data_IF_432514293540
#
_entry.id   IF_432514293540
#
_cell.length_a   1.000
_cell.length_b   1.000
_cell.length_c   1.000
_cell.angle_alpha   90.00
_cell.angle_beta   90.00
_cell.angle_gamma   90.00
#
_symmetry.space_group_name_H-M   'P 1'
#
loop_
_entity.id
_entity.type
_entity.pdbx_description
1 polymer ?
#
# COMPACT_ATOMS: atom_id res chain seq x y z
N UNK A 1 11.33 32.66 5.93
CA UNK A 1 10.44 32.12 4.87
C UNK A 1 10.23 31.28 5.12
N UNK A 2 9.01 30.26 4.86
CA UNK A 2 8.32 29.22 5.11
C UNK A 2 8.96 27.83 4.76
N UNK A 3 9.42 27.00 4.78
CA UNK A 3 9.50 25.73 4.36
C UNK A 3 9.16 25.24 3.75
N UNK A 4 9.56 24.61 2.30
CA UNK A 4 8.55 23.45 1.37
C UNK A 4 8.55 22.55 1.72
N UNK A 5 7.19 21.26 2.04
CA UNK A 5 7.50 19.79 1.73
C UNK A 5 6.24 19.68 0.58
N UNK A 6 7.17 18.67 0.24
CA UNK A 6 6.75 17.95 -1.42
C UNK A 6 6.63 16.48 -0.75
N UNK A 7 5.20 16.39 -1.04
CA UNK A 7 4.90 14.94 -0.67
C UNK A 7 4.26 13.87 -1.73
N UNK A 8 5.21 12.52 -2.07
CA UNK A 8 4.70 11.74 -3.09
C UNK A 8 3.38 11.28 -3.09
N UNK A 9 2.20 11.38 -3.71
CA UNK A 9 1.31 10.90 -4.04
C UNK A 9 0.93 10.26 -5.22
N UNK A 10 0.66 8.75 -5.59
CA UNK A 10 0.47 8.13 -6.91
C UNK A 10 -1.05 7.50 -6.94
N UNK A 11 -1.42 7.15 -5.77
CA UNK A 11 -2.73 6.25 -6.07
C UNK A 11 -3.68 6.99 -5.54
N UNK A 12 -4.94 7.86 -5.47
CA UNK A 12 -6.22 8.28 -4.85
C UNK A 12 -6.49 7.70 -3.66
N UNK A 13 -6.99 6.33 -4.16
CA UNK A 13 -7.75 5.34 -3.14
C UNK A 13 -6.81 4.77 -2.20
N UNK A 14 -5.31 4.90 -2.43
CA UNK A 14 -4.58 4.29 -1.27
C UNK A 14 -4.03 5.07 -0.38
N UNK A 15 -3.04 6.29 -0.64
CA UNK A 15 -2.31 6.88 -0.10
C UNK A 15 -2.38 8.40 0.33
N UNK A 16 -3.30 9.22 -0.53
CA UNK A 16 -3.72 10.60 -0.56
C UNK A 16 -4.76 10.57 0.17
N UNK A 17 -5.46 10.34 1.11
CA UNK A 17 -6.28 10.77 2.10
C UNK A 17 -4.83 11.01 3.45
N UNK A 18 -3.96 9.67 3.72
CA UNK A 18 -3.20 9.76 4.28
C UNK A 18 -2.25 10.73 4.30
N UNK A 19 -1.93 11.13 3.21
CA UNK A 19 -0.98 12.12 2.62
C UNK A 19 -1.71 13.69 2.86
N UNK A 20 -2.75 13.46 2.75
CA UNK A 20 -3.74 14.97 2.55
C UNK A 20 -3.70 15.25 4.65
N UNK A 21 -3.85 14.09 5.41
CA UNK A 21 -3.98 14.32 7.21
C UNK A 21 -2.14 15.05 7.35
N UNK A 22 -1.37 14.39 6.54
CA UNK A 22 -0.04 14.43 7.18
C UNK A 22 0.28 15.98 6.44
N UNK A 23 -0.16 16.70 5.46
CA UNK A 23 -0.07 18.01 4.22
C UNK A 23 -0.88 18.99 5.91
N UNK A 24 -2.13 18.72 6.05
CA UNK A 24 -2.62 19.50 7.23
C UNK A 24 -1.98 19.68 8.30
N UNK A 25 -1.51 18.58 8.66
CA UNK A 25 -0.82 18.85 9.89
C UNK A 25 0.35 19.56 9.59
N UNK A 26 1.15 19.87 8.68
CA UNK A 26 2.06 20.25 8.19
C UNK A 26 1.99 21.50 7.95
N UNK A 27 1.05 21.88 7.18
CA UNK A 27 0.65 23.43 6.75
C UNK A 27 0.16 23.98 8.05
N UNK A 28 -0.82 23.49 9.06
CA UNK A 28 -0.32 23.82 10.91
C UNK A 28 0.99 24.16 11.46
N UNK A 29 2.19 23.92 11.01
CA UNK A 29 3.65 23.89 11.38
C UNK A 29 3.93 25.07 10.41
N UNK A 30 3.46 25.66 9.94
CA UNK A 30 3.77 27.24 9.16
C UNK A 30 5.05 26.30 7.99
N UNK A 31 4.79 25.33 7.53
CA UNK A 31 5.24 24.65 6.19
C UNK A 31 4.34 24.80 4.41
N UNK A 32 5.15 25.27 3.50
CA UNK A 32 4.34 25.64 2.40
C UNK A 32 4.11 23.63 1.85
N UNK A 33 3.19 23.16 1.58
CA UNK A 33 3.14 21.89 1.49
C UNK A 33 2.61 21.79 -0.04
N UNK A 34 3.14 20.82 -0.79
CA UNK A 34 2.59 20.65 -2.04
C UNK A 34 2.15 18.78 -1.84
N UNK A 35 1.20 18.42 -2.63
CA UNK A 35 1.19 17.00 -2.77
C UNK A 35 0.79 16.75 -4.66
N UNK A 36 1.93 15.84 -4.90
CA UNK A 36 1.74 15.69 -6.38
C UNK A 36 2.60 14.10 -6.42
N UNK A 37 2.57 13.64 -8.03
CA UNK A 37 2.73 12.42 -8.59
C UNK A 37 4.00 12.60 -8.83
N UNK A 38 4.93 11.09 -8.78
CA UNK A 38 6.41 10.89 -9.38
C UNK A 38 6.43 11.95 -10.16
N UNK A 39 5.81 11.95 -11.32
CA UNK A 39 6.06 12.23 -12.76
C UNK A 39 5.80 13.72 -12.84
N UNK A 40 5.53 14.49 -11.84
CA UNK A 40 4.91 16.07 -11.75
C UNK A 40 6.51 16.34 -10.94
N UNK A 41 6.87 15.58 -10.46
CA UNK A 41 8.16 16.17 -9.71
C UNK A 41 9.06 16.00 -10.02
N UNK A 42 9.51 15.04 -11.39
CA UNK A 42 10.26 14.51 -11.97
C UNK A 42 10.05 15.71 -13.27
N UNK A 43 9.14 16.06 -13.58
CA UNK A 43 9.37 17.46 -14.53
C UNK A 43 9.60 18.46 -14.34
N UNK A 44 8.76 18.78 -12.57
CA UNK A 44 9.23 19.82 -12.09
C UNK A 44 11.07 20.46 -11.88
N UNK A 45 11.53 19.07 -11.14
CA UNK A 45 13.06 18.93 -10.89
C UNK A 45 14.02 18.88 -12.11
N UNK A 46 13.43 18.71 -13.13
CA UNK A 46 14.22 18.66 -14.16
C UNK A 46 14.00 20.30 -14.68
N UNK A 47 13.28 21.23 -14.90
CA UNK A 47 13.01 22.18 -15.30
C UNK A 47 13.81 23.51 -14.19
N UNK A 48 13.85 23.17 -13.22
CA UNK A 48 14.47 23.54 -11.82
C UNK A 48 13.57 24.52 -11.16
N UNK A 49 12.76 23.88 -11.14
CA UNK A 49 11.16 24.98 -10.56
C UNK A 49 10.98 24.63 -9.05
N UNK A 50 11.84 23.31 -8.81
CA UNK A 50 11.54 22.84 -7.23
C UNK A 50 12.33 23.90 -6.57
N UNK A 51 12.45 24.70 -5.27
CA UNK A 51 13.01 25.06 -4.17
C UNK A 51 13.38 23.56 -3.81
N UNK A 52 14.91 23.66 -2.89
CA UNK A 52 14.84 22.96 -1.71
C UNK A 52 14.12 23.21 -0.50
N UNK A 53 13.81 22.04 -0.21
CA UNK A 53 12.93 21.54 1.28
C UNK A 53 12.98 19.93 1.48
N UNK A 54 11.74 19.65 2.30
CA UNK A 54 11.85 18.16 2.29
C UNK A 54 11.10 17.67 1.37
N UNK A 55 11.74 16.48 0.89
CA UNK A 55 10.66 15.67 0.03
C UNK A 55 10.43 14.41 0.65
N UNK A 56 9.30 14.23 0.92
CA UNK A 56 8.48 12.73 1.63
C UNK A 56 8.01 11.76 0.61
N UNK A 57 8.60 10.19 0.32
CA UNK A 57 8.83 9.82 -0.40
C UNK A 57 7.97 8.53 0.04
N UNK A 58 7.00 7.78 -0.95
CA UNK A 58 6.08 6.57 -0.56
C UNK A 58 6.69 5.24 -0.54
N UNK A 59 8.18 5.59 -0.82
CA UNK A 59 9.06 3.92 -0.99
C UNK A 59 10.29 4.09 -0.64
N UNK A 60 11.58 3.96 -0.57
CA UNK A 60 12.81 3.96 -0.32
C UNK A 60 13.50 3.64 -1.40
N UNK A 61 13.78 2.37 -1.95
CA UNK A 61 14.59 1.93 -3.28
C UNK A 61 13.61 1.08 -4.01
N UNK A 62 12.85 1.39 -4.89
CA UNK A 62 11.69 0.37 -6.17
C UNK A 62 12.17 0.61 -6.86
N UNK A 63 13.13 0.16 -7.86
CA UNK A 63 13.71 0.09 -8.60
C UNK A 63 14.74 1.47 -9.05
N UNK A 64 15.64 1.59 -10.42
CA UNK A 64 16.74 2.27 -10.56
C UNK A 64 16.30 4.03 -10.75
N UNK A 65 15.13 3.65 -11.44
CA UNK A 65 14.68 5.34 -11.52
C UNK A 65 13.99 5.76 -10.34
N UNK A 66 13.93 5.16 -8.94
CA UNK A 66 13.87 5.83 -8.11
C UNK A 66 15.02 6.02 -7.03
N UNK A 67 16.20 5.46 -7.40
CA UNK A 67 17.19 5.54 -7.16
C UNK A 67 18.20 6.60 -7.86
N UNK A 68 17.68 6.91 -8.68
CA UNK A 68 18.29 8.50 -9.72
C UNK A 68 17.96 9.58 -8.93
N UNK A 69 15.87 9.30 -8.95
CA UNK A 69 15.18 10.36 -8.21
C UNK A 69 16.16 10.76 -6.92
N UNK A 70 16.12 9.50 -6.29
CA UNK A 70 16.43 10.07 -5.04
C UNK A 70 18.03 10.49 -4.99
N UNK A 71 18.78 10.26 -5.57
CA UNK A 71 20.53 10.72 -5.39
C UNK A 71 20.44 12.01 -6.15
N UNK A 72 19.50 12.91 -7.42
CA UNK A 72 19.40 13.60 -7.73
C UNK A 72 18.71 14.81 -6.84
N UNK A 73 18.27 14.73 -5.93
CA UNK A 73 16.81 15.26 -4.69
C UNK A 73 18.39 15.76 -4.18
N UNK A 74 18.59 14.64 -3.74
CA UNK A 74 20.03 14.86 -2.57
C UNK A 74 20.89 15.80 -2.54
N UNK A 75 21.72 15.50 -4.51
CA UNK A 75 22.44 16.25 -4.89
C UNK A 75 21.41 17.68 -4.62
N UNK A 76 20.59 18.01 -5.09
CA UNK A 76 19.98 19.49 -4.96
C UNK A 76 19.31 19.97 -3.39
N UNK A 77 20.15 19.18 -2.18
CA UNK A 77 20.13 19.61 -1.15
C UNK A 77 18.51 19.46 -0.62
N UNK A 78 18.03 18.28 -1.09
CA UNK A 78 16.47 18.06 -0.77
C UNK A 78 16.47 16.73 0.84
N UNK A 79 16.12 17.13 1.87
CA UNK A 79 16.03 16.66 3.12
C UNK A 79 14.73 15.61 2.65
N UNK A 80 15.70 14.06 2.47
CA UNK A 80 14.65 13.16 1.98
C UNK A 80 14.12 12.18 3.29
N UNK A 81 12.85 11.91 3.27
CA UNK A 81 12.12 11.38 4.13
C UNK A 81 11.27 10.20 3.35
N UNK A 82 10.62 9.27 4.00
CA UNK A 82 10.23 8.00 3.47
C UNK A 82 9.55 7.20 3.95
N UNK A 83 8.26 6.75 3.83
CA UNK A 83 7.54 5.40 4.40
C UNK A 83 7.36 4.84 3.53
N UNK A 84 7.53 3.22 3.62
CA UNK A 84 6.87 2.42 2.68
C UNK A 84 5.72 2.44 2.71
N UNK A 85 4.75 2.39 2.13
CA UNK A 85 3.77 2.35 1.99
C UNK A 85 2.89 1.35 1.40
N UNK A 86 3.70 0.46 1.21
CA UNK A 86 3.27 -1.15 1.13
C UNK A 86 3.79 -1.96 2.02
N UNK A 87 4.81 -1.53 2.92
CA UNK A 87 5.28 -2.01 4.47
C UNK A 87 3.62 -2.65 5.07
N UNK A 88 3.88 -3.14 6.30
CA UNK A 88 3.17 -3.39 7.37
C UNK A 88 2.39 -4.72 7.82
N UNK A 89 2.43 -5.29 6.69
CA UNK A 89 1.69 -7.29 6.93
C UNK A 89 2.73 -8.17 6.40
N UNK A 90 3.51 -8.04 7.56
CA UNK A 90 4.32 -9.08 8.10
C UNK A 90 4.35 -9.59 8.83
N UNK A 91 4.61 -10.99 8.30
CA UNK A 91 4.05 -12.44 9.46
C UNK A 91 4.87 -13.22 9.79
N UNK A 92 6.26 -13.23 8.92
CA UNK A 92 7.15 -14.85 9.01
C UNK A 92 9.10 -13.75 8.81
N UNK A 93 9.43 -14.64 9.37
CA UNK A 93 11.16 -13.85 9.66
C UNK A 93 11.50 -13.72 7.94
N UNK A 94 11.33 -14.61 6.84
CA UNK A 94 11.72 -14.56 5.95
C UNK A 94 10.85 -13.41 4.48
N UNK A 95 9.89 -13.17 4.98
CA UNK A 95 8.97 -12.04 4.47
C UNK A 95 10.40 -10.96 4.59
N UNK A 96 10.73 -10.75 5.79
CA UNK A 96 11.73 -9.35 5.77
C UNK A 96 13.02 -9.28 4.47
N UNK A 97 13.32 -10.79 4.47
CA UNK A 97 14.53 -11.02 3.33
C UNK A 97 14.07 -11.18 1.95
N UNK A 98 12.98 -12.03 2.00
CA UNK A 98 12.59 -11.64 0.06
C UNK A 98 12.09 -10.73 -0.38
N UNK A 99 11.11 -9.87 0.88
CA UNK A 99 10.14 -8.53 0.22
C UNK A 99 10.97 -7.54 0.64
N UNK A 100 11.55 -7.16 1.87
CA UNK A 100 11.52 -5.88 2.33
C UNK A 100 13.03 -5.84 1.91
N UNK A 101 14.14 -6.31 2.29
CA UNK A 101 14.78 -6.65 1.94
C UNK A 101 15.80 -5.31 0.38
N UNK A 102 14.87 -6.13 -0.90
CA UNK A 102 14.77 -5.66 -1.83
C UNK A 102 14.50 -4.57 -1.99
N UNK A 103 13.68 -3.88 -0.97
CA UNK A 103 12.89 -3.02 -1.36
C UNK A 103 13.59 -1.97 -0.51
N UNK A 104 14.60 -2.01 0.39
CA UNK A 104 15.11 -0.97 1.39
C UNK A 104 16.86 -1.42 0.82
N UNK A 105 17.04 -0.86 -0.43
CA UNK A 105 18.32 -1.15 -0.69
C UNK A 105 19.16 -0.28 0.04
N UNK A 106 20.42 -0.55 0.95
CA UNK A 106 21.11 0.06 2.08
C UNK A 106 21.82 1.50 1.27
N UNK A 107 21.99 1.26 0.13
CA UNK A 107 22.96 2.62 -0.51
C UNK A 107 21.84 3.37 -0.91
N UNK A 108 20.84 3.37 -0.32
CA UNK A 108 19.45 4.43 -1.01
C UNK A 108 19.58 4.82 0.14
N UNK A 109 19.90 4.44 1.76
CA UNK A 109 19.82 5.05 2.59
C UNK A 109 20.46 6.03 3.08
N UNK A 110 21.38 6.06 2.24
CA UNK A 110 22.71 7.45 2.54
C UNK A 110 21.68 8.40 2.33
N UNK A 111 20.93 8.51 1.28
CA UNK A 111 20.38 9.44 0.83
C UNK A 111 18.81 10.29 1.70
N UNK A 112 18.99 9.56 2.81
CA UNK A 112 17.32 9.69 3.44
C UNK A 112 17.92 10.39 4.79
N UNK A 113 17.09 11.30 5.18
CA UNK A 113 17.71 12.14 6.84
C UNK A 113 16.83 11.19 7.88
N UNK A 114 15.51 10.73 7.31
CA UNK A 114 14.29 9.91 8.06
C UNK A 114 13.85 8.91 7.32
N UNK A 115 13.63 7.59 7.61
CA UNK A 115 12.48 5.99 7.30
C UNK A 115 11.55 6.23 8.49
N UNK A 116 10.07 6.26 8.39
CA UNK A 116 9.16 6.32 9.27
C UNK A 116 8.65 4.76 9.21
N UNK A 117 8.84 4.06 9.97
CA UNK A 117 8.25 2.84 10.10
C UNK A 117 6.34 2.76 10.90
N UNK A 118 5.94 1.47 10.00
CA UNK A 118 4.71 1.42 10.81
C UNK A 118 4.19 1.06 12.11
N UNK A 119 5.59 0.01 12.36
CA UNK A 119 4.92 -0.01 14.06
C UNK A 119 6.53 -0.76 14.94
N UNK A 120 6.17 -1.41 15.39
CA UNK A 120 7.29 -2.17 16.12
C UNK A 120 8.15 -2.80 15.55
N UNK A 121 7.17 -4.02 14.53
CA UNK A 121 7.70 -4.95 14.03
C UNK A 121 9.18 -4.34 12.78
N UNK A 122 8.51 -3.66 12.02
CA UNK A 122 9.57 -3.13 11.03
C UNK A 122 10.19 -2.28 11.20
N UNK A 123 10.14 -1.57 12.46
CA UNK A 123 11.28 -0.99 12.99
C UNK A 123 12.51 -1.70 13.94
N UNK A 124 12.06 -2.67 14.09
CA UNK A 124 13.11 -3.72 15.52
C UNK A 124 13.72 -4.11 14.07
N UNK A 125 12.90 -4.87 12.92
CA UNK A 125 13.55 -5.75 11.93
C UNK A 125 14.78 -4.51 11.11
N UNK A 126 14.57 -3.08 11.17
CA UNK A 126 15.38 -2.64 9.99
C UNK A 126 16.35 -2.51 11.21
N UNK A 127 16.41 -1.95 11.91
CA UNK A 127 17.56 -1.32 13.25
C UNK A 127 18.19 -2.84 13.49
N UNK A 128 17.88 -4.02 13.53
CA UNK A 128 18.49 -4.90 13.55
C UNK A 128 19.41 -5.34 12.09
N UNK A 129 18.69 -5.25 11.16
CA UNK A 129 19.31 -5.50 9.77
C UNK A 129 20.15 -4.65 9.18
N UNK A 130 20.01 -3.27 9.29
CA UNK A 130 20.25 -2.06 8.90
C UNK A 130 21.21 -1.56 9.92
N UNK A 131 22.13 -1.90 10.87
CA UNK A 131 22.71 -0.95 11.66
C UNK A 131 23.26 0.15 11.60
N UNK A 132 23.91 0.44 10.55
CA UNK A 132 24.57 1.63 10.23
C UNK A 132 23.37 2.48 9.53
N UNK A 133 22.36 2.42 9.53
CA UNK A 133 21.40 3.59 9.67
C UNK A 133 20.78 3.57 10.45
N UNK A 134 21.00 3.24 11.86
CA UNK A 134 19.78 2.69 12.88
C UNK A 134 19.47 4.04 13.44
N UNK A 135 19.89 5.28 12.99
CA UNK A 135 19.61 6.32 14.16
C UNK A 135 18.88 7.10 12.78
N UNK A 136 18.37 6.47 11.52
CA UNK A 136 17.09 7.19 10.30
C UNK A 136 15.86 6.55 10.15
N UNK A 137 16.13 5.56 11.29
CA UNK A 137 14.20 4.75 11.40
C UNK A 137 13.73 5.46 12.76
N UNK A 138 12.35 5.73 12.33
CA UNK A 138 11.82 6.43 13.44
C UNK A 138 10.25 5.61 13.30
N UNK A 139 9.76 5.34 14.46
CA UNK A 139 9.18 4.72 15.17
C UNK A 139 6.82 5.62 15.47
N UNK A 140 6.87 5.30 13.89
CA UNK A 140 5.66 6.80 13.81
C UNK A 140 4.37 6.29 13.49
N UNK A 141 4.05 4.77 13.18
CA UNK A 141 3.35 4.81 12.28
C UNK A 141 2.66 5.02 11.39
N UNK A 142 1.67 4.95 10.77
CA UNK A 142 1.25 5.23 8.90
C UNK A 142 -0.37 6.15 9.24
N UNK A 143 -0.17 7.28 8.58
CA UNK A 143 -1.03 8.34 8.69
C UNK A 143 -2.24 7.50 7.60
N UNK A 144 -1.93 7.08 6.88
CA UNK A 144 -3.18 5.87 6.07
C UNK A 144 -4.03 5.24 7.41
N UNK A 145 -2.99 4.57 7.74
CA UNK A 145 -3.73 3.61 9.07
C UNK A 145 -4.41 4.02 10.13
N UNK A 146 -4.09 5.72 10.60
CA UNK A 146 -3.88 6.39 11.66
C UNK A 146 -6.03 6.82 11.28
N UNK A 147 -6.07 7.02 9.83
CA UNK A 147 -7.56 7.19 9.09
C UNK A 147 -8.79 5.88 9.34
N UNK A 148 -8.33 5.16 9.98
CA UNK A 148 -8.93 3.75 10.08
C UNK A 148 -9.43 3.85 11.37
N UNK A 149 -8.81 4.41 12.43
CA UNK A 149 -9.28 5.01 13.70
C UNK A 149 -10.35 5.18 14.36
N UNK A 150 -11.22 4.68 14.87
CA UNK A 150 -12.44 5.46 15.05
C UNK A 150 -12.64 6.90 15.47
N UNK A 151 -11.68 7.76 15.92
CA UNK A 151 -11.53 9.05 16.29
C UNK A 151 -11.35 10.22 15.27
N UNK A 152 -11.45 9.40 13.73
CA UNK A 152 -11.35 9.56 12.54
C UNK A 152 -12.57 9.39 11.81
N UNK A 153 -13.44 8.69 12.30
CA UNK A 153 -15.02 8.33 11.46
C UNK A 153 -16.02 9.91 11.02
N UNK A 154 -15.88 10.74 11.87
CA UNK A 154 -16.40 12.09 11.22
C UNK A 154 -15.38 12.59 9.71
N UNK A 155 -14.14 12.40 9.48
CA UNK A 155 -14.08 12.12 7.73
C UNK A 155 -14.64 11.60 6.69
N UNK A 156 -15.00 10.41 7.06
CA UNK A 156 -16.21 9.27 6.18
C UNK A 156 -17.69 9.50 6.29
N UNK A 157 -18.08 10.92 6.90
CA UNK A 157 -19.90 11.06 7.42
C UNK A 157 -20.62 10.97 6.88
N UNK A 158 -20.47 11.71 5.25
CA UNK A 158 -21.02 11.26 4.12
C UNK A 158 -20.79 9.74 3.38
N UNK A 159 -20.30 8.58 3.96
CA UNK A 159 -20.71 7.48 3.45
C UNK A 159 -21.89 7.03 3.85
N UNK A 160 -22.88 6.55 3.05
CA UNK A 160 -23.84 6.10 3.15
C UNK A 160 -24.34 4.81 3.88
N UNK A 161 -23.18 4.69 4.48
CA UNK A 161 -23.25 3.27 5.73
C UNK A 161 -23.55 3.72 6.88
N UNK A 162 -25.11 3.50 7.03
CA UNK A 162 -25.20 3.42 8.19
C UNK A 162 -24.55 2.33 9.10
N UNK A 163 -24.44 2.38 10.22
CA UNK A 163 -24.06 0.98 10.76
C UNK A 163 -24.77 0.16 11.08
N UNK A 164 -24.22 -0.79 9.79
CA UNK A 164 -24.72 -2.23 9.49
C UNK A 164 -24.02 -3.22 10.34
N UNK A 165 -24.90 -4.13 10.88
CA UNK A 165 -24.33 -5.75 11.44
C UNK A 165 -23.75 -6.66 10.19
N UNK A 166 -22.19 -6.29 9.87
CA UNK A 166 -21.34 -6.52 8.89
C UNK A 166 -20.22 -7.36 9.00
N UNK A 167 -19.94 -8.37 8.48
CA UNK A 167 -18.55 -8.82 8.75
C UNK A 167 -17.94 -8.21 7.08
N UNK A 168 -17.26 -7.46 7.45
CA UNK A 168 -16.17 -7.34 5.96
C UNK A 168 -14.99 -7.80 5.70
N UNK A 169 -15.19 -8.64 4.55
CA UNK A 169 -14.27 -9.91 3.53
C UNK A 169 -13.72 -9.01 2.48
N UNK A 170 -12.45 -8.89 2.81
CA UNK A 170 -11.25 -8.50 1.90
C UNK A 170 -10.15 -9.10 1.39
N UNK A 171 -10.35 -9.84 -0.38
CA UNK A 171 -9.51 -10.38 -0.93
C UNK A 171 -7.96 -9.81 -1.43
N UNK A 172 -7.10 -10.68 -2.09
CA UNK A 172 -5.88 -9.98 -2.50
C UNK A 172 -5.61 -11.25 -3.34
N UNK A 173 -6.09 -11.59 -4.37
CA UNK A 173 -6.29 -12.23 -5.20
C UNK A 173 -5.68 -11.99 -7.06
N UNK A 174 -5.26 -10.65 -6.26
CA UNK A 174 -4.83 -10.20 -7.55
C UNK A 174 -3.47 -10.73 -8.40
N UNK A 175 -2.99 -11.30 -8.17
CA UNK A 175 -2.41 -12.57 -8.82
C UNK A 175 -2.57 -13.43 -9.93
N UNK A 176 -3.79 -14.17 -9.44
CA UNK A 176 -4.23 -14.94 -9.97
C UNK A 176 -5.76 -14.95 -10.84
N UNK A 177 -6.04 -13.50 -10.06
CA UNK A 177 -7.59 -13.10 -10.74
C UNK A 177 -7.35 -11.99 -11.28
N UNK A 178 -6.32 -11.35 -11.71
CA UNK A 178 -6.10 -10.34 -12.48
C UNK A 178 -6.66 -10.15 -13.90
N UNK A 179 -6.72 -8.26 -14.48
CA UNK A 179 -7.43 -8.25 -15.97
C UNK A 179 -6.47 -8.56 -16.59
N UNK A 180 -5.29 -8.78 -16.10
CA UNK A 180 -4.15 -9.19 -17.32
C UNK A 180 -4.43 -10.34 -16.65
N UNK A 181 -3.63 -11.81 -18.34
CA UNK A 181 -3.17 -12.96 -17.95
C UNK A 181 -2.35 -13.48 -16.97
N UNK A 182 -1.73 -14.44 -17.16
CA UNK A 182 -0.77 -15.16 -16.10
C UNK A 182 0.74 -14.62 -17.15
N UNK A 183 0.45 -15.31 -18.15
CA UNK A 183 1.05 -15.30 -19.48
C UNK A 183 1.78 -13.71 -19.79
N UNK A 184 0.44 -12.72 -19.60
CA UNK A 184 0.63 -11.08 -19.84
C UNK A 184 1.27 -10.57 -18.45
N UNK A 185 1.24 -10.87 -17.18
CA UNK A 185 2.19 -10.93 -16.27
C UNK A 185 3.32 -10.54 -16.19
N UNK A 186 3.56 -11.95 -16.45
CA UNK A 186 5.19 -12.55 -16.43
C UNK A 186 5.84 -11.99 -17.74
N UNK A 187 5.32 -11.73 -18.89
CA UNK A 187 5.97 -10.86 -19.86
C UNK A 187 6.38 -9.76 -19.06
N UNK A 188 5.72 -8.65 -18.95
CA UNK A 188 5.56 -7.82 -17.77
C UNK A 188 6.81 -7.48 -17.11
N UNK A 189 6.80 -8.22 -16.04
CA UNK A 189 8.13 -8.11 -14.83
C UNK A 189 9.22 -9.13 -16.03
N UNK A 190 9.53 -9.72 -16.97
CA UNK A 190 10.39 -9.91 -17.52
C UNK A 190 10.90 -8.35 -18.40
N UNK A 191 10.17 -7.84 -18.86
CA UNK A 191 10.43 -6.28 -19.58
C UNK A 191 10.80 -5.95 -18.34
N UNK A 192 10.56 -5.65 -17.66
CA UNK A 192 10.91 -5.11 -16.22
C UNK A 192 12.20 -5.34 -15.81
N UNK A 193 13.13 -6.46 -15.96
CA UNK A 193 14.03 -7.33 -15.59
C UNK A 193 14.20 -7.75 -13.89
N UNK A 194 12.74 -8.19 -13.87
CA UNK A 194 12.54 -8.64 -12.47
C UNK A 194 13.09 -10.40 -12.72
N UNK A 195 13.44 -11.11 -13.58
CA UNK A 195 14.07 -12.44 -13.78
C UNK A 195 14.87 -12.59 -13.79
N UNK A 196 16.19 -10.97 -14.43
CA UNK A 196 17.33 -11.13 -14.50
C UNK A 196 18.12 -11.49 -13.71
N UNK A 197 17.70 -11.32 -12.26
CA UNK A 197 18.39 -11.82 -11.27
C UNK A 197 18.36 -13.35 -10.49
N UNK A 198 17.85 -14.06 -11.35
CA UNK A 198 17.08 -15.54 -10.65
C UNK A 198 16.10 -16.16 -11.91
N UNK A 199 16.59 -17.17 -13.03
CA UNK A 199 15.83 -17.94 -13.56
C UNK A 199 14.92 -18.64 -12.95
N UNK A 200 15.14 -19.14 -11.94
CA UNK A 200 14.22 -20.14 -11.16
C UNK A 200 12.72 -19.07 -10.66
N UNK A 201 12.78 -18.10 -10.69
CA UNK A 201 11.94 -17.20 -9.88
C UNK A 201 10.33 -17.58 -11.29
N UNK A 202 10.25 -17.72 -12.39
CA UNK A 202 9.89 -17.77 -13.04
C UNK A 202 8.61 -19.10 -12.89
N UNK A 203 9.78 -20.06 -12.61
CA UNK A 203 9.18 -21.31 -12.34
C UNK A 203 8.18 -21.37 -11.01
N UNK A 204 8.98 -20.79 -10.20
CA UNK A 204 8.45 -20.55 -8.31
C UNK A 204 6.76 -19.66 -8.98
N UNK A 205 6.84 -18.60 -9.16
CA UNK A 205 5.66 -17.79 -9.73
C UNK A 205 4.80 -18.71 -10.31
N UNK A 206 4.92 -19.47 -11.48
CA UNK A 206 3.59 -20.61 -11.73
C UNK A 206 3.38 -21.65 -10.54
N UNK A 207 4.16 -21.75 -9.81
CA UNK A 207 3.45 -22.62 -9.04
C UNK A 207 3.11 -21.73 -8.04
N UNK A 208 3.37 -20.46 -7.47
CA UNK A 208 2.83 -19.86 -6.52
C UNK A 208 1.07 -19.23 -7.71
N UNK A 209 1.23 -18.97 -8.76
CA UNK A 209 -0.11 -18.67 -9.02
C UNK A 209 -0.67 -19.61 -9.36
N UNK A 210 -0.89 -20.93 -9.47
CA UNK A 210 -1.33 -22.40 -9.26
C UNK A 210 -2.08 -22.33 -7.50
N UNK A 211 -1.37 -21.83 -6.90
CA UNK A 211 -1.77 -22.44 -5.56
C UNK A 211 -2.38 -21.45 -5.06
N UNK A 212 -2.29 -19.89 -5.47
CA UNK A 212 -3.34 -19.23 -5.04
C UNK A 212 -4.72 -18.71 -5.85
N UNK A 213 -4.74 -19.69 -6.79
CA UNK A 213 -6.00 -19.80 -7.32
C UNK A 213 -6.58 -21.00 -6.85
N UNK A 214 -6.13 -22.01 -5.92
CA UNK A 214 -6.56 -23.07 -5.49
C UNK A 214 -7.02 -22.46 -3.91
N UNK A 215 -6.50 -21.43 -3.02
CA UNK A 215 -6.47 -20.60 -2.28
C UNK A 215 -8.15 -19.68 -2.47
N UNK A 216 -7.96 -19.25 -3.35
CA UNK A 216 -9.00 -18.00 -4.30
C UNK A 216 -10.02 -19.19 -3.86
N UNK A 217 -10.18 -20.23 -4.59
CA UNK A 217 -11.48 -21.13 -4.36
C UNK A 217 -12.04 -21.36 -3.32
N UNK A 218 -11.29 -21.95 -2.23
CA UNK A 218 -11.39 -21.90 -0.94
C UNK A 218 -11.80 -20.80 -0.44
N UNK A 219 -11.90 -19.53 -0.88
CA UNK A 219 -12.07 -18.52 -0.13
C UNK A 219 -13.48 -18.47 -0.50
N UNK A 220 -13.90 -18.07 -1.97
CA UNK A 220 -15.09 -18.61 -2.17
C UNK A 220 -15.98 -19.47 -1.22
N UNK A 221 -15.69 -20.85 -0.86
CA UNK A 221 -16.33 -21.58 -0.44
C UNK A 221 -16.19 -21.22 1.24
N UNK A 222 -15.48 -20.73 1.68
CA UNK A 222 -15.45 -19.64 3.03
C UNK A 222 -16.44 -18.93 2.79
N UNK A 223 -17.02 -18.02 1.97
CA UNK A 223 -17.95 -16.88 1.99
C UNK A 223 -18.82 -17.78 1.70
N UNK A 224 -19.40 -18.54 0.99
CA UNK A 224 -20.30 -19.20 0.87
C UNK A 224 -20.91 -19.98 2.55
N UNK A 225 -20.14 -20.97 3.21
CA UNK A 225 -20.40 -21.22 4.09
C UNK A 225 -20.87 -20.30 5.68
N UNK A 226 -19.64 -18.84 5.31
CA UNK A 226 -20.13 -17.74 6.17
C UNK A 226 -21.79 -17.16 5.94
N UNK A 227 -22.28 -17.04 4.55
CA UNK A 227 -23.19 -16.49 4.19
C UNK A 227 -24.42 -17.96 4.70
N UNK A 228 -24.37 -19.21 4.78
CA UNK A 228 -25.59 -19.96 4.94
C UNK A 228 -25.53 -20.29 6.97
N UNK A 229 -24.50 -19.33 7.68
CA UNK A 229 -24.41 -19.98 8.67
C UNK A 229 -24.60 -18.29 9.76
N UNK A 230 -24.79 -17.47 8.95
CA UNK A 230 -24.93 -15.94 9.79
C UNK A 230 -26.07 -16.05 10.13
N UNK A 231 -26.90 -15.44 11.03
CA UNK A 231 -28.23 -14.69 11.05
C UNK A 231 -28.63 -13.91 10.36
N UNK A 232 -30.13 -14.27 10.15
CA UNK A 232 -30.75 -12.81 8.82
C UNK A 232 -30.24 -11.61 9.23
N UNK A 233 -29.64 -11.20 10.51
CA UNK A 233 -29.83 -10.01 10.44
C UNK A 233 -27.96 -9.49 10.14
N UNK A 234 -27.27 -10.26 9.78
CA UNK A 234 -26.26 -10.35 9.57
C UNK A 234 -25.69 -10.30 8.18
N UNK A 235 -24.83 -9.23 7.62
CA UNK A 235 -24.38 -9.08 6.19
C UNK A 235 -22.74 -9.20 6.03
N UNK A 236 -22.47 -9.87 5.21
CA UNK A 236 -21.37 -9.64 4.53
C UNK A 236 -21.10 -8.55 2.97
N UNK A 237 -20.08 -7.54 3.39
CA UNK A 237 -19.56 -6.75 2.54
C UNK A 237 -18.29 -7.59 1.88
N UNK A 238 -18.22 -8.03 0.25
CA UNK A 238 -17.05 -8.37 0.06
C UNK A 238 -16.20 -7.27 -0.63
N UNK A 239 -15.22 -7.18 0.00
CA UNK A 239 -14.25 -5.96 -0.90
C UNK A 239 -13.27 -6.56 -1.84
N UNK A 240 -13.01 -6.76 -3.14
CA UNK A 240 -12.16 -7.08 -3.75
C UNK A 240 -11.17 -6.44 -3.99
N UNK A 241 -9.68 -6.63 -3.72
CA UNK A 241 -8.75 -5.90 -4.31
C UNK A 241 -8.68 -5.22 -6.18
N UNK A 242 -8.72 -3.70 -5.77
CA UNK A 242 -9.00 -3.35 -7.13
C UNK A 242 -8.38 -3.80 -8.07
N UNK A 243 -7.37 -4.51 -8.80
CA UNK A 243 -6.54 -4.92 -9.57
C UNK A 243 -7.44 -6.58 -10.06
N UNK A 244 -8.04 -6.96 -9.12
CA UNK A 244 -8.82 -8.40 -8.98
C UNK A 244 -9.93 -7.78 -10.04
N UNK A 245 -10.62 -8.94 -11.26
CA UNK A 245 -11.56 -9.23 -11.86
C UNK A 245 -12.81 -9.23 -10.87
N UNK A 246 -13.53 -8.65 -10.87
CA UNK A 246 -14.98 -8.39 -10.68
C UNK A 246 -15.94 -8.97 -10.98
N UNK A 247 -15.65 -9.84 -12.40
CA UNK A 247 -16.50 -10.84 -12.94
C UNK A 247 -16.71 -11.84 -11.89
N UNK A 248 -15.17 -12.37 -11.41
CA UNK A 248 -15.08 -13.86 -10.69
C UNK A 248 -16.45 -13.63 -9.69
N UNK A 249 -16.19 -12.86 -9.09
CA UNK A 249 -16.76 -12.55 -7.74
C UNK A 249 -18.24 -12.80 -8.02
N UNK A 250 -18.84 -11.76 -8.87
CA UNK A 250 -20.11 -11.53 -9.17
C UNK A 250 -20.71 -13.15 -9.39
N UNK A 251 -19.90 -14.32 -10.10
CA UNK A 251 -19.78 -15.25 -10.86
C UNK A 251 -20.08 -15.91 -9.29
N UNK A 252 -19.41 -16.25 -8.44
CA UNK A 252 -19.36 -17.53 -7.48
C UNK A 252 -20.24 -16.61 -6.32
N UNK A 253 -20.41 -15.44 -5.97
CA UNK A 253 -20.66 -15.23 -4.61
C UNK A 253 -21.38 -13.68 -4.73
N UNK A 254 -22.06 -13.25 -5.80
CA UNK A 254 -23.41 -12.19 -6.04
C UNK A 254 -24.26 -12.69 -5.99
N UNK A 255 -24.73 -13.82 -6.06
CA UNK A 255 -26.39 -14.50 -5.88
C UNK A 255 -26.72 -14.50 -4.20
N UNK A 256 -25.48 -14.99 -3.70
CA UNK A 256 -25.87 -14.83 -2.28
C UNK A 256 -26.55 -13.68 -1.52
N UNK A 257 -28.03 -14.04 -0.88
CA UNK A 257 -28.63 -13.19 -0.48
C UNK A 257 -28.18 -11.98 0.53
N UNK A 258 -27.13 -12.48 1.12
CA UNK A 258 -26.56 -12.18 2.45
C UNK A 258 -25.04 -11.36 1.93
N UNK A 259 -24.75 -11.30 0.63
CA UNK A 259 -23.41 -10.58 0.38
C UNK A 259 -23.89 -9.91 -0.73
N UNK A 260 -23.17 -8.55 0.07
CA UNK A 260 -22.91 -7.39 -1.28
C UNK A 260 -21.23 -6.79 -1.34
N UNK A 261 -21.16 -6.78 -2.71
CA UNK A 261 -19.98 -6.85 -3.65
C UNK A 261 -19.65 -5.54 -4.02
N UNK A 262 -18.61 -4.69 -2.75
CA UNK A 262 -18.11 -3.11 -3.33
C UNK A 262 -16.80 -3.25 -3.66
N UNK A 263 -16.84 -2.59 -4.79
CA UNK A 263 -15.37 -2.66 -5.64
C UNK A 263 -14.89 -0.67 -5.64
N UNK A 264 -16.22 -0.04 -5.21
CA UNK A 264 -15.99 1.08 -5.29
C UNK A 264 -15.38 1.86 -4.03
N UNK A 265 -15.33 3.12 -4.06
CA UNK A 265 -15.09 3.88 -2.63
C UNK A 265 -13.73 3.52 -1.71
N UNK A 266 -14.03 4.42 -0.65
CA UNK A 266 -12.65 4.11 -0.33
C UNK A 266 -13.06 3.04 1.20
N UNK A 267 -11.87 2.39 1.68
CA UNK A 267 -11.66 1.07 2.56
C UNK A 267 -12.55 1.47 3.84
N UNK A 268 -11.92 2.53 4.20
CA UNK A 268 -11.99 2.82 5.76
C UNK A 268 -13.29 2.93 6.50
N UNK A 269 -14.41 3.57 5.69
CA UNK A 269 -15.82 3.62 6.42
C UNK A 269 -15.99 2.05 6.74
N UNK A 270 -16.04 1.41 5.91
CA UNK A 270 -15.98 0.11 5.50
C UNK A 270 -15.74 -0.86 6.70
N UNK A 271 -14.02 -0.39 6.89
CA UNK A 271 -13.58 -0.91 8.27
C UNK A 271 -14.09 -0.43 9.63
N UNK A 272 -14.03 0.68 9.30
CA UNK A 272 -14.86 1.22 10.94
C UNK A 272 -16.40 1.05 10.94
N UNK A 273 -17.12 0.61 10.25
CA UNK A 273 -18.07 0.06 10.53
C UNK A 273 -19.09 -1.41 10.73
N UNK A 274 -17.39 -1.96 10.26
CA UNK A 274 -17.72 -3.74 10.13
C UNK A 274 -17.84 -4.13 11.31
N UNK A 275 -18.19 -5.03 12.22
CA UNK A 275 -18.02 -6.00 13.22
C UNK A 275 -16.77 -6.61 13.09
N UNK A 276 -16.14 -7.69 11.93
CA UNK A 276 -15.16 -7.92 12.08
C UNK A 276 -14.50 -8.06 10.83
N UNK A 277 -13.41 -7.93 10.49
CA UNK A 277 -12.61 -8.11 9.53
C UNK A 277 -12.16 -9.26 8.57
N UNK A 278 -11.99 -9.67 7.32
CA UNK A 278 -11.59 -10.81 7.27
C UNK A 278 -10.60 -10.73 6.08
#
# INVERSE_FOLDING_TARGET
MKKNVYILSEHFKREFHGNLLLSLLAANKDFNVFIGTNRVYKKLLKENLLSPGIFHTKSISHGEEKTELNKELYKKNFVLTGIDEENGLIHKTDYFKIFIKPRLKSKDLEFFSAVFCWGDYDYNKFIKFLKPYKKKFFLTGSPRVDLWKKKFCKVWQNSDLKAKNYILVVSNFAYCNNFFSFNELVKRQQKAGYYKRSPDLKKQEFVYYKYQKKVMFKFVNLIKYLSKNLSSDQNIIFRPHPSEKKEFWEKHIGRLKNVEIKDKGNIAPLIQNSKIVI
#
